data_IF_729507050705
#
_entry.id   IF_729507050705
#
_cell.length_a   1.000
_cell.length_b   1.000
_cell.length_c   1.000
_cell.angle_alpha   90.00
_cell.angle_beta   90.00
_cell.angle_gamma   90.00
#
_symmetry.space_group_name_H-M   'P 1'
#
loop_
_entity.id
_entity.type
_entity.pdbx_description
1 polymer ?
#
# COMPACT_ATOMS: atom_id res chain seq x y z
N UNK A 1 -1.36 -13.52 -14.67
CA UNK A 1 -2.15 -12.67 -13.67
C UNK A 1 -2.47 -14.18 -12.84
N UNK A 2 -2.02 -14.20 -11.42
CA UNK A 2 -2.17 -15.32 -10.74
C UNK A 2 -3.69 -15.81 -10.74
N UNK A 3 -4.17 -16.66 -10.41
CA UNK A 3 -5.32 -17.38 -10.00
C UNK A 3 -6.25 -17.09 -8.97
N UNK A 4 -7.03 -16.14 -9.91
CA UNK A 4 -8.26 -15.25 -8.62
C UNK A 4 -8.48 -16.33 -6.86
N UNK A 5 -8.59 -17.56 -7.29
CA UNK A 5 -9.01 -18.93 -5.97
C UNK A 5 -7.70 -18.22 -4.64
N UNK A 6 -6.30 -17.77 -5.38
CA UNK A 6 -5.32 -17.93 -4.41
C UNK A 6 -5.50 -16.72 -3.34
N UNK A 7 -6.36 -16.06 -3.86
CA UNK A 7 -6.73 -14.65 -2.50
C UNK A 7 -7.82 -15.19 -1.96
N UNK A 8 -8.32 -16.35 -1.41
CA UNK A 8 -9.04 -17.15 -0.65
C UNK A 8 -8.23 -17.70 -0.17
N UNK A 9 -7.57 -18.37 -0.35
CA UNK A 9 -6.94 -19.17 0.72
C UNK A 9 -5.99 -18.75 1.99
N UNK A 10 -6.36 -19.16 3.11
CA UNK A 10 -5.75 -18.93 4.62
C UNK A 10 -4.21 -18.37 4.59
N UNK A 11 -3.28 -19.19 3.87
CA UNK A 11 -2.00 -18.99 3.62
C UNK A 11 -1.67 -18.24 2.70
N UNK A 12 -2.51 -17.79 1.49
CA UNK A 12 -1.87 -16.60 0.78
C UNK A 12 -1.48 -15.67 1.20
N UNK A 13 -0.44 -14.74 1.28
CA UNK A 13 0.46 -13.56 1.08
C UNK A 13 -0.67 -12.35 1.06
N UNK A 14 -1.47 -12.25 0.02
CA UNK A 14 -2.68 -11.39 -0.01
C UNK A 14 -4.03 -11.91 0.02
N UNK A 15 -4.35 -11.30 1.02
CA UNK A 15 -6.01 -12.37 0.65
C UNK A 15 -7.28 -11.57 0.71
N UNK A 16 -8.65 -11.77 0.00
CA UNK A 16 -9.79 -10.87 -0.28
C UNK A 16 -10.67 -11.07 0.59
N UNK A 17 -11.32 -10.97 1.68
CA UNK A 17 -12.33 -11.81 2.72
C UNK A 17 -13.79 -10.30 1.91
N UNK A 18 -14.83 -11.19 2.46
CA UNK A 18 -15.79 -10.04 2.51
C UNK A 18 -16.92 -10.17 3.47
N UNK A 19 -16.94 -9.36 3.62
CA UNK A 19 -18.09 -9.02 4.78
C UNK A 19 -19.42 -7.95 4.35
N UNK A 20 -20.78 -8.89 3.65
CA UNK A 20 -21.29 -8.11 3.71
C UNK A 20 -20.87 -7.12 2.32
N UNK A 21 -20.92 -5.82 2.30
CA UNK A 21 -20.77 -4.87 1.23
C UNK A 21 -19.34 -4.29 1.16
N UNK A 22 -18.84 -5.04 2.39
CA UNK A 22 -17.44 -4.79 2.84
C UNK A 22 -16.14 -5.84 1.82
N UNK A 23 -15.29 -5.04 1.67
CA UNK A 23 -13.84 -6.17 1.02
C UNK A 23 -13.21 -5.77 1.51
N UNK A 24 -12.07 -6.63 2.20
CA UNK A 24 -11.00 -6.43 3.12
C UNK A 24 -9.34 -7.00 2.31
N UNK A 25 -9.35 -5.79 1.73
CA UNK A 25 -7.61 -6.57 1.27
C UNK A 25 -6.70 -6.83 2.47
N UNK A 26 -5.96 -8.07 2.70
CA UNK A 26 -5.09 -7.97 3.63
C UNK A 26 -3.59 -8.82 3.51
N UNK A 27 -2.52 -7.84 3.69
CA UNK A 27 -1.53 -8.88 3.53
C UNK A 27 -1.50 -9.70 5.34
N UNK A 28 -0.74 -10.92 4.47
CA UNK A 28 -0.68 -11.97 5.26
C UNK A 28 0.68 -12.99 5.32
N UNK A 29 1.35 -11.89 5.21
CA UNK A 29 3.29 -12.43 5.06
C UNK A 29 4.01 -11.69 6.28
N UNK A 30 3.66 -11.86 7.60
CA UNK A 30 3.60 -11.34 9.07
C UNK A 30 5.20 -11.16 8.96
N UNK A 31 5.86 -12.61 8.80
CA UNK A 31 7.14 -12.86 9.06
C UNK A 31 8.19 -11.70 8.47
N UNK A 32 7.84 -11.14 7.20
CA UNK A 32 8.46 -10.27 6.37
C UNK A 32 8.13 -8.86 6.96
N UNK A 33 6.78 -8.41 8.13
CA UNK A 33 6.47 -7.30 8.06
C UNK A 33 5.75 -6.84 7.07
N UNK A 34 5.07 -7.66 6.31
CA UNK A 34 4.22 -7.41 4.97
C UNK A 34 5.22 -6.67 3.93
N UNK A 35 6.06 -7.01 4.12
CA UNK A 35 6.96 -5.89 2.48
C UNK A 35 6.38 -6.93 1.38
N UNK A 36 6.13 -5.90 0.54
CA UNK A 36 5.25 -6.24 -1.22
C UNK A 36 6.34 -7.08 -1.74
N UNK A 37 6.28 -8.34 -2.22
CA UNK A 37 7.10 -8.98 -2.99
C UNK A 37 6.44 -8.83 -4.47
N UNK A 38 6.86 -9.37 -5.40
CA UNK A 38 6.10 -9.47 -6.54
C UNK A 38 5.20 -10.44 -6.84
N UNK A 39 5.19 -11.43 -6.03
CA UNK A 39 3.79 -12.39 -5.98
C UNK A 39 2.35 -11.65 -5.20
N UNK A 40 2.85 -10.70 -4.26
CA UNK A 40 1.92 -10.28 -3.49
C UNK A 40 1.79 -8.66 -4.54
N UNK A 41 2.59 -8.20 -5.27
CA UNK A 41 1.63 -7.13 -6.03
C UNK A 41 0.63 -7.69 -7.51
N UNK A 42 1.27 -8.93 -7.58
CA UNK A 42 0.46 -9.33 -8.46
C UNK A 42 -1.10 -9.86 -8.49
N UNK A 43 -1.10 -10.25 -6.92
CA UNK A 43 -2.10 -10.93 -6.14
C UNK A 43 -2.81 -9.64 -5.74
N UNK A 44 -2.66 -8.32 -5.37
CA UNK A 44 -3.44 -7.24 -5.21
C UNK A 44 -3.81 -6.72 -5.98
N UNK A 45 -3.53 -7.09 -7.88
CA UNK A 45 -3.76 -6.36 -8.97
C UNK A 45 -4.98 -7.55 -9.33
N UNK A 46 -4.59 -8.66 -8.80
CA UNK A 46 -6.05 -9.53 -9.30
C UNK A 46 -7.06 -9.55 -8.14
N UNK A 47 -6.83 -8.75 -6.81
CA UNK A 47 -8.25 -8.30 -5.76
C UNK A 47 -8.86 -7.00 -6.65
N UNK A 48 -8.00 -6.16 -6.96
CA UNK A 48 -8.57 -5.06 -7.92
C UNK A 48 -9.16 -5.41 -8.88
N UNK A 49 -8.67 -6.35 -9.69
CA UNK A 49 -9.64 -6.69 -10.62
C UNK A 49 -11.16 -7.20 -10.35
N UNK A 50 -11.38 -7.71 -9.48
CA UNK A 50 -12.28 -8.42 -8.34
C UNK A 50 -13.07 -7.51 -7.88
N UNK A 51 -12.32 -6.37 -7.22
CA UNK A 51 -12.96 -5.18 -6.68
C UNK A 51 -13.94 -4.25 -7.42
N UNK A 52 -12.98 -3.60 -8.46
CA UNK A 52 -13.37 -2.45 -9.16
C UNK A 52 -14.61 -2.35 -10.51
N UNK A 53 -15.20 -4.00 -10.75
CA UNK A 53 -16.61 -4.01 -11.38
C UNK A 53 -17.08 -4.59 -10.13
N UNK A 54 -17.17 -5.11 -9.29
CA UNK A 54 -17.90 -5.83 -8.15
C UNK A 54 -19.29 -4.50 -7.86
N UNK A 55 -20.25 -4.60 -8.00
CA UNK A 55 -21.28 -3.52 -7.72
C UNK A 55 -21.96 -3.85 -6.21
N UNK A 56 -21.19 -4.48 -5.34
CA UNK A 56 -21.85 -5.20 -4.39
C UNK A 56 -20.40 -4.46 -3.46
N UNK A 57 -19.45 -4.02 -3.67
CA UNK A 57 -18.33 -3.80 -2.92
C UNK A 57 -18.40 -2.63 -2.87
N UNK A 58 -18.70 -1.84 -1.68
CA UNK A 58 -19.06 -0.64 -1.18
C UNK A 58 -17.83 0.41 -0.93
N UNK A 59 -17.24 -0.77 0.04
CA UNK A 59 -15.83 -0.46 0.99
C UNK A 59 -15.19 -1.38 1.06
N UNK A 60 -13.82 -1.06 0.58
CA UNK A 60 -12.66 -1.29 0.66
C UNK A 60 -11.51 -1.02 1.92
N UNK A 61 -11.36 -2.04 3.15
CA UNK A 61 -10.48 -1.94 3.65
C UNK A 61 -9.02 -2.83 3.70
N UNK A 62 -7.93 -1.88 3.80
CA UNK A 62 -7.00 -2.63 3.49
C UNK A 62 -5.94 -2.31 4.89
N UNK A 63 -5.42 -3.79 5.03
CA UNK A 63 -5.03 -3.76 6.67
C UNK A 63 -3.73 -4.86 5.93
N UNK A 64 -2.53 -4.96 7.16
CA UNK A 64 -1.86 -6.17 7.65
C UNK A 64 -2.29 -6.99 8.55
N UNK A 65 -1.75 -8.40 8.67
CA UNK A 65 -1.67 -9.21 9.70
C UNK A 65 -0.74 -8.74 10.36
N UNK A 66 -0.83 -8.72 12.14
CA UNK A 66 0.52 -8.52 12.91
C UNK A 66 0.89 -7.36 13.61
N UNK A 67 2.11 -7.33 13.71
CA UNK A 67 2.51 -5.99 13.79
C UNK A 67 2.98 -4.42 13.17
N UNK A 68 2.83 -5.08 11.45
CA UNK A 68 2.84 -4.09 11.00
C UNK A 68 1.95 -3.97 9.84
N UNK A 69 1.57 -3.03 9.41
CA UNK A 69 0.75 -2.92 8.15
C UNK A 69 1.31 -3.31 7.17
N UNK A 70 2.70 -2.63 6.54
CA UNK A 70 2.98 -3.11 5.29
C UNK A 70 4.45 -2.00 5.76
N UNK A 71 5.90 -3.21 5.96
CA UNK A 71 7.19 -2.19 5.49
C UNK A 71 7.31 -1.77 4.19
N UNK A 72 6.60 -1.68 3.65
CA UNK A 72 6.92 -0.98 1.83
C UNK A 72 7.39 -2.31 0.62
N UNK A 73 8.17 -1.91 0.10
CA UNK A 73 8.63 -3.28 -0.76
C UNK A 73 9.73 -4.07 -0.51
N UNK A 74 9.54 -5.19 -0.54
CA UNK A 74 11.20 -6.35 -0.07
C UNK A 74 11.98 -5.44 -1.59
N UNK A 75 12.62 -4.55 -0.82
CA UNK A 75 14.15 -4.36 -1.44
C UNK A 75 15.26 -5.42 -1.22
N UNK A 76 15.28 -6.51 -0.67
CA UNK A 76 16.09 -8.03 -0.56
C UNK A 76 15.66 -8.34 -1.95
N UNK A 77 14.57 -8.86 -2.16
CA UNK A 77 14.01 -9.50 -3.35
C UNK A 77 14.30 -8.30 -4.65
N UNK A 78 14.18 -7.63 -4.73
CA UNK A 78 14.43 -6.68 -5.58
C UNK A 78 16.01 -6.57 -5.79
N UNK A 79 16.74 -6.45 -5.03
CA UNK A 79 18.38 -6.20 -5.51
C UNK A 79 18.86 -7.69 -5.76
N UNK A 80 18.25 -8.85 -5.70
CA UNK A 80 18.34 -10.03 -5.82
C UNK A 80 17.78 -10.16 -7.36
N UNK A 81 17.01 -9.45 -7.85
CA UNK A 81 16.64 -9.55 -9.29
C UNK A 81 17.55 -8.34 -10.09
N UNK A 82 18.16 -7.44 -9.45
CA UNK A 82 18.56 -6.80 -10.05
C UNK A 82 19.78 -6.86 -10.64
N UNK A 83 20.42 -7.78 -9.63
CA UNK A 83 21.82 -8.22 -9.77
C UNK A 83 22.19 -9.85 -10.67
N UNK A 84 20.84 -10.00 -11.35
CA UNK A 84 20.78 -11.06 -12.48
C UNK A 84 21.73 -10.96 -13.58
N UNK A 85 22.67 -11.97 -13.67
CA UNK A 85 22.71 -11.82 -15.62
C UNK A 85 22.04 -11.45 -16.79
N UNK A 86 20.57 -12.92 -16.74
CA UNK A 86 19.80 -12.38 -17.64
C UNK A 86 19.27 -11.03 -17.36
N UNK A 87 19.09 -10.71 -18.36
CA UNK A 87 18.89 -9.22 -19.13
C UNK A 87 16.64 -9.47 -18.71
N UNK A 88 16.44 -10.51 -18.86
CA UNK A 88 14.90 -10.84 -18.60
C UNK A 88 14.54 -10.71 -17.06
N UNK A 89 15.16 -11.61 -16.62
CA UNK A 89 15.02 -11.33 -14.90
C UNK A 89 15.17 -10.00 -14.25
N UNK A 90 16.03 -9.32 -14.63
CA UNK A 90 16.93 -8.18 -14.12
C UNK A 90 15.80 -7.12 -14.49
N UNK A 91 15.41 -7.33 -15.97
CA UNK A 91 13.65 -6.46 -16.02
C UNK A 91 12.48 -6.35 -15.19
N UNK A 92 12.24 -7.73 -14.11
CA UNK A 92 11.20 -8.01 -13.22
C UNK A 92 11.14 -7.16 -12.15
N UNK A 93 12.45 -6.59 -11.76
CA UNK A 93 12.68 -5.50 -10.51
C UNK A 93 12.52 -4.05 -11.21
N UNK A 94 12.18 -3.39 -12.61
CA UNK A 94 11.51 -2.94 -12.95
C UNK A 94 9.91 -2.36 -12.91
N UNK A 95 9.38 -3.58 -13.64
CA UNK A 95 8.16 -4.26 -13.71
C UNK A 95 7.74 -4.05 -12.38
N UNK A 96 8.21 -4.70 -11.12
CA UNK A 96 7.30 -4.50 -9.57
C UNK A 96 7.33 -2.88 -9.51
N UNK A 97 8.46 -1.78 -9.69
CA UNK A 97 7.91 -0.65 -9.73
C UNK A 97 6.44 -0.12 -10.16
N UNK A 98 6.57 -0.32 -11.65
CA UNK A 98 5.59 -0.40 -12.40
C UNK A 98 4.51 -0.53 -11.99
N UNK A 99 4.19 -2.02 -11.58
CA UNK A 99 3.05 -2.21 -10.58
C UNK A 99 2.27 -1.58 -9.64
N UNK A 100 3.73 -1.31 -8.59
CA UNK A 100 3.28 -0.68 -7.51
C UNK A 100 3.25 0.56 -7.89
N UNK A 101 3.45 1.55 -9.05
CA UNK A 101 2.23 2.70 -8.91
C UNK A 101 1.34 2.86 -9.58
N UNK A 102 1.10 1.31 -10.26
CA UNK A 102 -0.26 1.37 -10.93
C UNK A 102 -1.34 0.78 -9.94
N UNK A 103 -0.68 0.71 -8.43
CA UNK A 103 -2.24 -0.14 -7.53
C UNK A 103 -2.33 1.31 -7.03
N UNK A 104 -1.16 2.63 -6.61
CA UNK A 104 -1.59 3.82 -6.18
C UNK A 104 -2.50 4.18 -7.43
N UNK A 105 -2.27 4.07 -8.19
CA UNK A 105 -3.11 5.10 -9.31
C UNK A 105 -4.74 4.51 -8.90
N UNK A 106 -4.85 2.95 -8.98
CA UNK A 106 -5.65 2.02 -8.92
C UNK A 106 -6.97 3.01 -7.64
N UNK A 107 -6.00 2.71 -6.65
CA UNK A 107 -6.44 3.47 -4.87
C UNK A 107 -6.98 4.85 -5.50
N UNK A 108 -5.99 5.43 -6.19
CA UNK A 108 -6.90 6.98 -6.29
C UNK A 108 -8.33 7.00 -6.97
N UNK A 109 -8.05 6.37 -7.84
CA UNK A 109 -9.50 6.13 -8.69
C UNK A 109 -10.87 5.48 -8.24
N UNK A 110 -10.66 4.49 -7.06
CA UNK A 110 -11.43 3.74 -6.90
C UNK A 110 -12.88 3.92 -6.59
N UNK A 111 -12.19 5.70 -6.38
CA UNK A 111 -13.65 6.20 -5.91
C UNK A 111 -14.27 6.98 -6.97
N UNK A 112 -13.92 6.64 -8.25
CA UNK A 112 -14.50 6.71 -9.41
C UNK A 112 -15.42 5.40 -9.75
N UNK A 113 -15.08 4.52 -9.42
CA UNK A 113 -16.07 3.32 -9.06
C UNK A 113 -17.50 3.10 -8.51
N UNK A 114 -18.24 2.73 -8.95
CA UNK A 114 -19.56 3.10 -8.55
C UNK A 114 -20.27 1.99 -8.10
N UNK A 115 -20.78 1.88 -6.29
CA UNK A 115 -21.34 0.63 -6.37
C UNK A 115 -23.22 0.38 -7.38
N UNK A 116 -23.78 -0.66 -7.16
CA UNK A 116 -24.77 -0.97 -7.97
C UNK A 116 -26.03 0.52 -7.44
N UNK A 117 -26.24 1.38 -6.30
CA UNK A 117 -26.64 2.07 -6.04
C UNK A 117 -25.74 3.62 -6.14
N UNK A 118 -25.17 3.31 -7.28
CA UNK A 118 -25.08 4.79 -7.91
C UNK A 118 -23.42 5.31 -7.01
N UNK A 119 -23.28 5.24 -5.71
CA UNK A 119 -22.48 5.87 -4.60
C UNK A 119 -20.83 5.49 -5.12
N UNK A 120 -19.81 6.44 -5.33
CA UNK A 120 -18.62 6.19 -5.10
C UNK A 120 -18.20 4.64 -3.84
N UNK A 121 -17.31 4.45 -4.60
CA UNK A 121 -16.41 3.15 -3.72
C UNK A 121 -15.65 3.74 -2.70
N UNK A 122 -15.30 3.38 -1.35
CA UNK A 122 -14.80 3.66 -0.15
C UNK A 122 -13.79 3.29 -0.14
N UNK A 123 -12.54 3.58 -0.06
CA UNK A 123 -10.75 3.11 -0.06
C UNK A 123 -10.81 3.33 1.60
N UNK A 124 -10.61 2.66 2.71
CA UNK A 124 -10.09 3.01 3.57
C UNK A 124 -8.45 1.98 3.81
N UNK A 125 -7.31 2.92 4.17
CA UNK A 125 -6.06 2.27 5.04
C UNK A 125 -6.06 2.07 6.32
N UNK A 126 -6.10 1.26 7.02
CA UNK A 126 -5.74 0.95 8.43
C UNK A 126 -4.24 0.57 8.71
N UNK A 127 -3.93 1.93 9.12
CA UNK A 127 -2.55 2.21 9.60
C UNK A 127 -2.25 1.89 11.17
N UNK A 128 -2.53 0.41 11.56
CA UNK A 128 -2.24 0.04 12.33
C UNK A 128 -0.85 -0.92 13.02
N UNK A 129 0.18 -0.55 13.26
CA UNK A 129 1.68 -0.23 13.68
C UNK A 129 2.53 -0.37 12.61
N UNK A 130 3.78 -0.70 11.91
CA UNK A 130 4.71 -0.42 11.07
C UNK A 130 3.45 0.02 9.82
N UNK A 131 4.06 1.07 9.33
CA UNK A 131 4.16 1.26 7.71
C UNK A 131 4.66 2.09 6.86
N UNK A 132 5.07 1.94 6.27
CA UNK A 132 6.21 2.53 5.14
C UNK A 132 6.44 2.24 3.53
N UNK A 133 7.28 3.34 3.01
CA UNK A 133 7.48 3.07 1.58
C UNK A 133 6.20 2.78 0.67
N UNK A 134 6.12 1.72 0.01
CA UNK A 134 5.33 1.14 -0.82
C UNK A 134 3.93 1.01 -0.03
N UNK A 135 4.24 0.40 1.31
CA UNK A 135 3.00 0.43 2.20
C UNK A 135 2.17 1.89 2.35
N UNK A 136 2.96 2.89 2.73
CA UNK A 136 2.32 4.07 2.60
C UNK A 136 1.71 4.24 1.46
N UNK A 137 2.32 4.39 -0.05
CA UNK A 137 1.54 4.17 -1.31
C UNK A 137 0.58 3.64 -1.64
N UNK A 138 0.05 2.47 -0.83
CA UNK A 138 -1.07 1.63 -0.89
C UNK A 138 -2.78 2.28 0.04
N UNK A 139 -2.12 3.60 0.57
CA UNK A 139 -3.37 4.30 1.04
C UNK A 139 -3.03 5.39 1.42
N UNK A 140 -2.27 6.49 1.07
CA UNK A 140 -1.74 7.52 1.34
C UNK A 140 -2.92 8.15 0.37
N UNK A 141 -3.41 7.34 -0.69
CA UNK A 141 -4.21 8.40 -1.65
C UNK A 141 -5.65 7.64 -1.53
N UNK A 142 -5.86 7.39 -0.26
CA UNK A 142 -7.02 6.13 -0.41
C UNK A 142 -8.49 7.43 0.25
N UNK A 143 -9.59 6.73 0.75
CA UNK A 143 -10.65 8.16 1.19
C UNK A 143 -10.20 8.18 2.32
N UNK A 144 -10.10 7.28 3.56
CA UNK A 144 -9.60 7.20 4.79
C UNK A 144 -8.37 6.61 5.24
N UNK A 145 -7.55 7.23 5.99
CA UNK A 145 -6.69 6.54 6.58
C UNK A 145 -6.90 6.77 8.28
N UNK A 146 -6.36 5.63 8.86
CA UNK A 146 -6.99 5.65 10.23
C UNK A 146 -5.97 4.79 11.03
N UNK A 147 -5.41 5.86 12.04
CA UNK A 147 -3.86 5.25 12.80
C UNK A 147 -4.45 4.76 13.99
N UNK A 148 -3.29 3.89 14.45
CA UNK A 148 -3.84 3.87 15.60
C UNK A 148 -2.72 4.15 16.81
N UNK A 149 -2.77 3.27 17.88
CA UNK A 149 -1.24 3.72 19.16
C UNK A 149 -0.32 3.38 18.88
N UNK A 150 -0.72 2.70 18.02
CA UNK A 150 1.40 1.80 17.32
C UNK A 150 1.51 2.11 16.27
N UNK A 151 1.01 2.68 15.09
CA UNK A 151 1.36 3.67 14.20
C UNK A 151 2.95 3.66 14.54
N UNK A 152 3.66 3.56 13.11
CA UNK A 152 4.91 4.16 12.88
C UNK A 152 5.21 3.85 11.27
N UNK A 153 4.88 5.40 11.34
CA UNK A 153 4.89 5.62 9.71
C UNK A 153 6.90 6.11 9.17
N UNK A 154 7.25 5.84 8.41
CA UNK A 154 7.86 6.73 7.62
C UNK A 154 8.49 6.18 6.42
N UNK A 155 8.81 7.11 5.16
CA UNK A 155 9.67 7.01 4.03
C UNK A 155 10.95 7.11 4.34
N UNK A 156 11.65 5.75 4.31
CA UNK A 156 12.98 5.47 4.65
C UNK A 156 14.00 5.23 3.39
N UNK A 157 13.33 5.76 2.20
CA UNK A 157 14.01 5.93 1.00
C UNK A 157 15.22 6.27 0.83
N UNK A 158 15.13 7.76 1.08
CA UNK A 158 16.80 8.60 1.05
C UNK A 158 17.60 7.71 1.97
N UNK A 159 17.56 7.09 3.02
CA UNK A 159 18.44 6.29 3.92
C UNK A 159 18.80 5.34 3.16
N UNK A 160 18.26 4.86 2.46
CA UNK A 160 18.87 3.41 1.40
C UNK A 160 19.28 4.29 -0.06
N UNK A 161 19.22 5.65 -0.18
CA UNK A 161 20.08 6.46 -1.07
C UNK A 161 19.11 6.36 -2.89
N UNK A 162 17.90 6.53 -1.92
CA UNK A 162 16.37 6.51 -3.02
C UNK A 162 15.87 7.99 -2.64
N UNK A 163 14.33 8.14 -3.18
CA UNK A 163 13.57 9.20 -2.76
C UNK A 163 12.28 8.67 -2.43
N UNK A 164 11.64 9.46 -1.36
CA UNK A 164 10.15 8.93 -1.63
C UNK A 164 9.11 9.17 -2.48
N UNK A 165 8.76 7.92 -3.33
CA UNK A 165 8.19 7.56 -4.30
C UNK A 165 6.41 7.39 -4.12
N UNK A 166 5.38 6.57 -4.95
CA UNK A 166 4.36 5.92 -4.78
C UNK A 166 3.34 7.47 -4.25
N UNK A 167 3.76 8.80 -4.68
CA UNK A 167 3.09 9.79 -4.37
C UNK A 167 3.31 10.64 -3.46
N UNK A 168 4.38 10.35 -2.47
CA UNK A 168 4.64 10.93 -1.73
C UNK A 168 4.78 12.45 -1.88
N UNK A 169 6.23 12.70 -2.67
CA UNK A 169 6.48 14.04 -3.37
C UNK A 169 5.57 14.80 -2.95
N UNK A 170 3.95 14.46 -4.18
CA UNK A 170 2.90 15.77 -4.11
C UNK A 170 2.21 15.66 -2.89
N UNK A 171 2.02 14.24 -1.67
CA UNK A 171 1.87 14.86 -0.69
C UNK A 171 2.32 15.73 0.37
N UNK A 172 3.73 15.11 -0.10
CA UNK A 172 4.73 15.96 1.24
C UNK A 172 4.88 17.78 0.95
N UNK A 173 4.57 18.14 -0.04
CA UNK A 173 4.89 19.53 -0.71
C UNK A 173 3.72 20.21 -0.69
N UNK A 174 2.45 19.47 0.28
CA UNK A 174 1.44 19.99 0.29
C UNK A 174 1.42 20.15 2.11
N UNK A 175 2.17 19.65 3.11
CA UNK A 175 2.38 19.63 4.36
C UNK A 175 2.55 21.17 4.71
N UNK A 176 2.43 21.51 5.30
CA UNK A 176 2.24 23.06 6.17
C UNK A 176 3.76 22.86 6.91
N UNK A 177 4.36 23.99 7.10
CA UNK A 177 5.81 24.42 7.65
C UNK A 177 7.09 23.61 7.18
N UNK A 178 6.77 22.65 5.97
CA UNK A 178 8.43 22.27 5.74
C UNK A 178 8.49 20.85 6.02
N UNK A 179 7.49 20.34 6.83
CA UNK A 179 7.25 19.68 7.75
C UNK A 179 7.66 18.09 6.70
N UNK A 180 6.44 18.32 5.66
CA UNK A 180 6.79 17.25 3.90
C UNK A 180 8.23 16.99 3.80
N UNK A 181 9.04 18.21 3.92
CA UNK A 181 10.75 18.15 2.95
C UNK A 181 11.65 17.59 4.16
N UNK A 182 11.22 18.03 5.31
CA UNK A 182 11.68 17.29 6.55
C UNK A 182 11.67 15.81 6.47
N UNK A 183 10.30 15.14 6.73
CA UNK A 183 10.26 13.62 6.77
C UNK A 183 11.05 12.65 5.25
N UNK A 184 10.80 13.35 4.18
CA UNK A 184 11.17 13.26 2.68
C UNK A 184 12.91 13.13 2.65
N UNK A 185 13.45 13.90 2.84
CA UNK A 185 14.86 14.26 3.21
C UNK A 185 15.40 13.25 4.48
N UNK A 186 15.29 13.19 5.44
CA UNK A 186 15.63 12.88 6.95
C UNK A 186 15.16 11.25 7.41
N UNK A 187 14.35 10.92 6.45
CA UNK A 187 13.57 9.39 6.50
C UNK A 187 13.28 9.38 7.85
N UNK A 188 12.42 10.74 8.62
CA UNK A 188 12.07 10.40 9.88
C UNK A 188 11.32 9.40 10.24
N UNK A 189 10.87 8.87 11.53
CA UNK A 189 9.36 8.25 11.72
C UNK A 189 8.50 9.23 12.68
N UNK A 190 7.35 8.83 12.21
CA UNK A 190 5.98 9.70 12.84
C UNK A 190 5.72 8.61 13.62
N UNK A 191 5.13 9.29 14.62
CA UNK A 191 4.19 8.10 15.62
C UNK A 191 2.56 8.34 14.89
N UNK A 192 1.13 7.73 15.64
CA UNK A 192 0.28 7.89 14.60
C UNK A 192 -0.43 8.95 15.30
N UNK A 193 0.16 10.01 16.65
CA UNK A 193 -0.25 11.17 16.60
C UNK A 193 0.53 11.91 15.68
N UNK A 194 1.65 12.38 15.49
CA UNK A 194 2.55 13.18 14.79
C UNK A 194 2.02 12.77 13.70
N UNK A 195 1.69 11.87 12.78
CA UNK A 195 0.88 11.57 11.43
C UNK A 195 0.04 12.22 11.16
N UNK A 196 -1.03 12.20 12.68
CA UNK A 196 -2.38 13.22 12.70
C UNK A 196 -2.21 14.52 12.79
N UNK A 197 -1.01 14.96 13.17
CA UNK A 197 -0.90 16.65 13.32
C UNK A 197 -0.48 16.98 12.32
N UNK A 198 0.22 16.18 11.91
CA UNK A 198 0.87 16.69 9.84
C UNK A 198 -0.11 16.74 9.46
N UNK A 199 -1.36 15.95 9.13
CA UNK A 199 -2.47 15.95 8.43
C UNK A 199 -2.52 15.03 7.27
N UNK A 200 -0.96 14.34 7.33
CA UNK A 200 -1.01 12.81 6.76
C UNK A 200 -2.29 11.81 7.08
N UNK A 201 -3.34 12.28 8.15
CA UNK A 201 -4.16 11.32 8.56
C UNK A 201 -5.54 12.63 8.56
N UNK A 202 -6.75 11.23 7.92
CA UNK A 202 -8.14 12.15 8.34
C UNK A 202 -8.78 11.15 9.29
N UNK A 203 -9.30 11.43 10.50
CA UNK A 203 -9.75 11.03 11.57
C UNK A 203 -11.22 10.77 11.42
#
# INVERSE_FOLDING_TARGET
HPPKHLLHQPDSPVQLLSNGSMRILQLNREKALNAIDRNMISLINVAFDEIEPSPNAATVLFRGVGRSMCAGGDVMSLVTLADKEDIVERSKSVWFFQWELMQNYRVHYLRRATTQLGHPKTYIGLWDGIIMGGGVGMTVHSTLRIASERTLFAMPETAIGYYPDVGLTYVFSRLDGGVGMYIGLTSSRLSGADAYITCLLYT
#
